data_IF_783445023012
#
_entry.id   IF_783445023012
#
_cell.length_a   1.000
_cell.length_b   1.000
_cell.length_c   1.000
_cell.angle_alpha   90.00
_cell.angle_beta   90.00
_cell.angle_gamma   90.00
#
_symmetry.space_group_name_H-M   'P 1'
#
loop_
_entity.id
_entity.type
_entity.pdbx_description
1 polymer ?
#
# COMPACT_ATOMS: atom_id res chain seq x y z
N UNK A 1 -7.38 15.18 5.53
CA UNK A 1 -6.04 15.77 4.82
C UNK A 1 -6.31 15.15 3.40
N UNK A 2 -6.07 15.81 2.40
CA UNK A 2 -5.76 15.55 0.57
C UNK A 2 -5.05 14.49 1.03
N UNK A 3 -5.23 13.44 0.24
CA UNK A 3 -4.96 11.91 -0.16
C UNK A 3 -3.68 11.77 -1.10
N UNK A 4 -3.00 12.96 -1.53
CA UNK A 4 -1.77 12.72 -2.70
C UNK A 4 -1.16 11.87 -2.71
N UNK A 5 -1.17 10.59 -1.96
CA UNK A 5 -0.11 9.42 -1.83
C UNK A 5 -1.14 8.27 -2.62
N UNK A 6 -2.80 8.61 -3.60
CA UNK A 6 -3.38 7.60 -3.82
C UNK A 6 -3.32 7.38 -5.56
N UNK A 7 -2.38 8.23 -6.10
CA UNK A 7 -2.18 8.35 -7.83
C UNK A 7 -1.12 7.61 -8.36
N UNK A 8 -1.18 6.75 -8.85
CA UNK A 8 -0.27 6.14 -9.54
C UNK A 8 0.55 6.73 -10.34
N UNK A 9 2.04 6.39 -10.19
CA UNK A 9 2.95 7.26 -10.72
C UNK A 9 2.98 7.22 -12.06
N UNK A 10 2.82 6.04 -12.92
CA UNK A 10 2.87 5.93 -14.32
C UNK A 10 1.85 6.43 -15.18
N UNK A 11 0.59 6.08 -14.55
CA UNK A 11 -0.72 6.45 -15.69
C UNK A 11 -1.57 7.37 -14.43
N UNK A 12 -1.03 8.09 -13.48
CA UNK A 12 -2.10 9.05 -12.85
C UNK A 12 -2.86 8.76 -12.22
N UNK A 13 -3.70 7.68 -12.64
CA UNK A 13 -4.92 6.63 -12.20
C UNK A 13 -5.04 6.66 -10.59
N UNK A 14 -6.07 6.86 -10.08
CA UNK A 14 -6.21 6.70 -8.81
C UNK A 14 -5.90 5.02 -8.23
N UNK A 15 -5.35 4.60 -7.43
CA UNK A 15 -4.86 3.32 -6.25
C UNK A 15 -6.03 3.56 -5.30
N UNK A 16 -5.98 1.96 -5.37
CA UNK A 16 -6.79 1.84 -4.26
C UNK A 16 -5.63 1.12 -3.13
N UNK A 17 -6.44 1.58 -1.98
CA UNK A 17 -5.54 1.41 -0.48
C UNK A 17 -5.78 -0.11 -0.20
N UNK A 18 -4.68 -1.24 -0.20
CA UNK A 18 -5.12 -2.10 0.36
C UNK A 18 -4.57 -2.07 1.82
N UNK A 19 -5.37 -2.53 2.98
CA UNK A 19 -5.27 -2.45 4.49
C UNK A 19 -3.68 -2.35 4.78
N UNK A 20 -3.53 -1.92 5.88
CA UNK A 20 -2.72 -2.86 6.31
C UNK A 20 -2.30 -4.14 6.78
N UNK A 21 -1.40 -4.76 6.37
CA UNK A 21 -1.16 -6.41 6.10
C UNK A 21 -0.62 -6.00 7.40
N UNK A 22 -1.19 -7.10 8.41
CA UNK A 22 -1.31 -7.04 9.95
C UNK A 22 0.29 -8.47 9.46
N UNK A 23 1.81 -7.68 9.26
CA UNK A 23 2.99 -8.42 9.69
C UNK A 23 2.75 -9.71 10.82
N UNK A 24 3.05 -10.79 10.23
CA UNK A 24 2.38 -12.10 11.12
C UNK A 24 3.78 -12.14 12.43
N UNK A 25 3.15 -11.74 13.25
CA UNK A 25 4.52 -11.88 14.49
C UNK A 25 4.97 -12.95 14.26
N UNK A 26 6.23 -13.51 13.97
CA UNK A 26 7.12 -14.42 14.58
C UNK A 26 6.94 -14.40 16.31
N UNK A 27 6.36 -16.22 16.30
CA UNK A 27 6.38 -16.38 18.27
C UNK A 27 7.82 -16.12 18.86
N UNK A 28 7.61 -15.42 19.67
CA UNK A 28 8.88 -15.08 20.90
C UNK A 28 9.01 -13.55 20.29
N UNK A 29 8.94 -12.55 19.56
CA UNK A 29 9.36 -11.68 19.54
C UNK A 29 8.10 -10.29 20.01
N UNK A 30 8.75 -9.41 20.68
CA UNK A 30 7.52 -8.79 21.67
C UNK A 30 7.02 -7.96 20.50
N UNK A 31 5.58 -7.84 20.60
CA UNK A 31 4.70 -6.98 19.54
C UNK A 31 5.28 -5.75 19.03
N UNK A 32 5.68 -5.79 18.39
CA UNK A 32 6.66 -3.99 17.45
C UNK A 32 5.21 -3.73 16.80
N UNK A 33 5.69 -2.60 17.57
CA UNK A 33 3.96 -1.18 17.25
C UNK A 33 4.74 -0.20 16.64
N UNK A 34 4.76 -1.14 15.17
CA UNK A 34 6.13 0.05 14.07
C UNK A 34 4.76 0.26 13.34
N UNK A 35 4.82 1.77 12.35
CA UNK A 35 3.99 2.19 11.37
C UNK A 35 3.21 0.79 10.92
N UNK A 36 2.37 0.82 10.81
CA UNK A 36 1.96 -0.01 9.53
C UNK A 36 1.50 0.60 8.51
N UNK A 37 2.95 -0.65 7.27
CA UNK A 37 2.34 -0.62 6.11
C UNK A 37 1.49 -0.04 5.58
N UNK A 38 1.10 0.67 4.60
CA UNK A 38 -0.26 0.45 4.04
C UNK A 38 0.26 0.41 2.46
N UNK A 39 -0.56 -0.69 1.90
CA UNK A 39 -0.05 -0.75 0.40
C UNK A 39 -1.15 -0.14 -0.51
N UNK A 40 -1.17 0.18 -1.86
CA UNK A 40 -1.80 0.56 -2.90
C UNK A 40 -1.49 -0.20 -3.97
N UNK A 41 -2.73 -0.41 -4.58
CA UNK A 41 -2.60 -1.14 -6.09
C UNK A 41 -3.39 -0.53 -7.29
N UNK A 42 -2.79 -0.18 -8.23
CA UNK A 42 -3.47 0.73 -9.28
C UNK A 42 -4.50 -0.36 -9.78
N UNK A 43 -5.26 0.73 -9.66
CA UNK A 43 -7.01 0.20 -10.88
C UNK A 43 -7.00 0.33 -11.78
N UNK A 44 -5.81 0.90 -12.75
CA UNK A 44 -6.31 0.84 -14.24
C UNK A 44 -5.46 -0.14 -14.66
N UNK A 45 -6.67 -0.67 -15.41
CA UNK A 45 -6.18 -2.22 -16.14
C UNK A 45 -5.35 -1.74 -18.04
N UNK A 46 -5.48 -0.38 -17.97
CA UNK A 46 -4.74 0.16 -19.43
C UNK A 46 -3.51 0.08 -18.54
N UNK A 47 -2.53 0.39 -17.76
CA UNK A 47 -1.82 0.71 -16.37
C UNK A 47 -0.68 -0.91 -16.69
N UNK A 48 0.41 -0.32 -16.86
CA UNK A 48 1.86 -1.28 -16.82
C UNK A 48 1.88 -1.72 -15.42
N UNK A 49 1.33 -0.98 -14.40
CA UNK A 49 1.15 -0.89 -12.98
C UNK A 49 0.34 -1.39 -12.19
N UNK A 50 -0.58 -2.09 -13.39
CA UNK A 50 -2.19 -2.36 -13.04
C UNK A 50 -2.02 -3.62 -11.74
N UNK A 51 -2.81 -3.83 -10.78
CA UNK A 51 -2.51 -4.45 -9.73
C UNK A 51 -1.17 -5.10 -8.93
N UNK A 52 -0.20 -3.96 -9.44
CA UNK A 52 1.04 -4.46 -8.63
C UNK A 52 0.65 -3.47 -6.90
N UNK A 53 0.94 -4.07 -6.43
CA UNK A 53 1.24 -3.70 -4.68
C UNK A 53 2.54 -2.84 -4.38
N UNK A 54 2.34 -1.38 -4.41
CA UNK A 54 2.95 -0.93 -3.97
C UNK A 54 3.20 -0.57 -2.43
N UNK A 55 4.21 -0.82 -1.40
CA UNK A 55 4.52 -0.66 -0.02
C UNK A 55 4.66 1.31 0.05
N UNK A 56 3.42 2.15 0.87
CA UNK A 56 4.04 3.39 1.04
C UNK A 56 3.59 3.34 2.82
N UNK A 57 5.31 3.58 3.30
CA UNK A 57 5.80 3.85 4.63
C UNK A 57 4.80 5.25 5.29
N UNK A 58 3.18 5.23 5.79
CA UNK A 58 3.01 6.54 6.44
C UNK A 58 4.00 6.97 7.29
#
# INVERSE_FOLDING_TARGET
MKNEKSKCKKCGSEMKKSGPYLRVKEEGHPAYKGPSSVYYSCMNEKCEDYGKVIELKE
#
